data_IF_008136147427
#
_entry.id   IF_008136147427
#
_cell.length_a   1.000
_cell.length_b   1.000
_cell.length_c   1.000
_cell.angle_alpha   90.00
_cell.angle_beta   90.00
_cell.angle_gamma   90.00
#
_symmetry.space_group_name_H-M   'P 1'
#
loop_
_entity.id
_entity.type
_entity.pdbx_description
1 polymer ?
#
# COMPACT_ATOMS: atom_id res chain seq x y z
N UNK A 1 10.38 -25.29 61.08
CA UNK A 1 10.54 -25.11 59.38
C UNK A 1 9.43 -24.17 59.38
N UNK A 2 9.94 -22.97 58.85
CA UNK A 2 8.65 -21.81 58.47
C UNK A 2 9.28 -21.75 56.76
N UNK A 3 8.10 -22.38 56.07
CA UNK A 3 7.46 -22.07 54.84
C UNK A 3 7.71 -21.00 53.65
N UNK A 4 8.78 -20.89 53.26
CA UNK A 4 8.40 -19.85 52.38
C UNK A 4 7.33 -19.07 51.45
N UNK A 5 6.66 -18.24 51.85
CA UNK A 5 5.11 -18.63 50.91
C UNK A 5 5.59 -17.60 49.82
N UNK A 6 5.96 -18.56 48.52
CA UNK A 6 6.03 -18.00 47.42
C UNK A 6 6.02 -16.27 47.06
N UNK A 7 5.85 -15.43 46.43
CA UNK A 7 5.96 -14.12 46.06
C UNK A 7 4.50 -14.45 45.28
N UNK A 8 4.19 -15.10 44.57
CA UNK A 8 2.80 -15.28 43.79
C UNK A 8 1.98 -15.66 44.58
N UNK A 9 2.23 -16.31 46.21
CA UNK A 9 0.74 -16.83 46.41
C UNK A 9 0.71 -15.10 48.08
N UNK A 10 1.49 -14.44 47.65
CA UNK A 10 1.42 -12.78 48.55
C UNK A 10 0.84 -12.28 47.46
N UNK A 11 0.98 -11.88 46.67
CA UNK A 11 0.56 -11.49 45.65
C UNK A 11 -0.80 -11.81 45.45
N UNK A 12 -1.48 -13.18 45.45
CA UNK A 12 -3.05 -13.19 45.32
C UNK A 12 -3.31 -12.83 46.22
N UNK A 13 -3.24 -13.06 47.42
CA UNK A 13 -3.70 -12.96 49.19
C UNK A 13 -3.68 -11.02 48.91
N UNK A 14 -2.76 -10.22 48.78
CA UNK A 14 -2.83 -9.03 48.22
C UNK A 14 -3.98 -8.78 47.33
N UNK A 15 -4.22 -9.13 46.37
CA UNK A 15 -5.51 -9.29 45.46
C UNK A 15 -6.54 -9.13 46.25
N UNK A 16 -7.16 -10.56 46.57
CA UNK A 16 -8.25 -10.97 47.15
C UNK A 16 -8.17 -10.24 48.59
N UNK A 17 -7.43 -9.35 48.94
CA UNK A 17 -7.86 -8.71 50.35
C UNK A 17 -8.76 -7.07 50.05
N UNK A 18 -7.39 -6.58 48.69
CA UNK A 18 -7.83 -5.50 48.21
C UNK A 18 -8.71 -4.85 47.18
N UNK A 19 -9.08 -6.29 46.27
CA UNK A 19 -10.20 -6.13 44.91
C UNK A 19 -11.45 -6.18 45.83
N UNK A 20 -12.13 -5.14 46.52
CA UNK A 20 -13.82 -5.47 46.42
C UNK A 20 -14.42 -5.07 45.95
N UNK A 21 -15.49 -5.86 45.82
CA UNK A 21 -16.66 -5.01 44.33
C UNK A 21 -16.21 -3.58 44.43
N UNK A 22 -16.65 -2.97 45.22
CA UNK A 22 -16.34 -1.34 45.33
C UNK A 22 -15.00 -0.65 44.66
N UNK A 23 -13.91 -1.45 45.17
CA UNK A 23 -12.73 -1.06 44.74
C UNK A 23 -12.93 -1.54 43.00
N UNK A 24 -13.06 -2.54 42.53
CA UNK A 24 -13.10 -2.65 41.07
C UNK A 24 -14.31 -1.63 39.79
N UNK A 25 -14.82 -1.46 40.80
CA UNK A 25 -15.49 -0.70 40.32
C UNK A 25 -15.51 1.17 39.87
N UNK A 26 -14.45 1.28 41.08
CA UNK A 26 -13.62 2.45 41.05
C UNK A 26 -12.78 2.47 40.31
N UNK A 27 -12.23 1.58 40.43
CA UNK A 27 -11.07 1.68 39.44
C UNK A 27 -11.59 0.98 37.83
N UNK A 28 -12.56 0.55 37.78
CA UNK A 28 -13.30 0.30 36.46
C UNK A 28 -13.67 1.89 35.62
N UNK A 29 -14.31 2.69 36.35
CA UNK A 29 -14.58 3.61 35.97
C UNK A 29 -12.96 4.95 36.06
N UNK A 30 -12.33 4.78 36.93
CA UNK A 30 -10.39 5.74 36.47
C UNK A 30 -10.36 5.25 35.27
N UNK A 31 -9.82 3.50 34.63
CA UNK A 31 -9.19 3.06 33.53
C UNK A 31 -10.33 4.14 32.37
N UNK A 32 -11.46 3.60 32.36
CA UNK A 32 -12.63 4.04 31.70
C UNK A 32 -12.09 5.46 30.88
N UNK A 33 -12.63 6.11 32.22
CA UNK A 33 -12.27 7.97 32.12
C UNK A 33 -10.79 8.09 31.16
N UNK A 34 -9.97 7.47 31.70
CA UNK A 34 -8.56 7.53 31.55
C UNK A 34 -8.34 7.41 30.05
N UNK A 35 -9.04 6.28 29.69
CA UNK A 35 -9.04 6.04 28.29
C UNK A 35 -9.74 6.98 27.42
N UNK A 36 -10.48 7.34 27.51
CA UNK A 36 -11.61 7.94 26.64
C UNK A 36 -10.84 9.42 26.55
N UNK A 37 -10.37 9.81 27.95
CA UNK A 37 -9.70 10.99 28.23
C UNK A 37 -8.48 10.96 26.54
N UNK A 38 -7.59 10.02 26.78
CA UNK A 38 -6.50 9.58 25.30
C UNK A 38 -7.09 9.92 24.79
N UNK A 39 -8.45 9.02 24.38
CA UNK A 39 -8.89 9.02 22.69
C UNK A 39 -8.84 10.29 22.27
N UNK A 40 -9.94 11.39 23.38
CA UNK A 40 -10.37 12.63 23.08
C UNK A 40 -9.28 13.62 22.80
N UNK A 41 -7.77 13.43 23.29
CA UNK A 41 -6.64 14.31 23.36
C UNK A 41 -5.95 13.76 21.71
N UNK A 42 -6.42 12.28 21.92
CA UNK A 42 -5.79 12.11 20.44
C UNK A 42 -6.16 12.11 18.92
N UNK A 43 -7.82 11.94 19.40
CA UNK A 43 -8.93 12.91 18.16
C UNK A 43 -8.59 14.14 17.97
N UNK A 44 -8.62 14.83 19.35
CA UNK A 44 -8.05 16.68 19.03
C UNK A 44 -7.00 16.59 17.91
N UNK A 45 -5.94 16.04 18.73
CA UNK A 45 -4.86 16.18 17.56
C UNK A 45 -4.51 15.67 16.73
N UNK A 46 -5.44 14.79 16.41
CA UNK A 46 -5.36 14.54 14.90
C UNK A 46 -6.20 14.76 13.98
N UNK A 47 -7.55 15.67 14.48
CA UNK A 47 -8.30 16.48 13.33
C UNK A 47 -7.46 17.78 13.85
N UNK A 48 -6.74 18.43 14.24
CA UNK A 48 -5.79 19.89 14.52
C UNK A 48 -4.67 19.63 13.45
N UNK A 49 -3.93 18.24 13.31
CA UNK A 49 -2.96 17.84 11.97
C UNK A 49 -3.93 17.73 10.69
N UNK A 50 -4.75 16.82 10.87
CA UNK A 50 -5.16 16.87 9.46
C UNK A 50 -5.83 18.74 9.17
N UNK A 51 -6.36 18.96 9.84
CA UNK A 51 -6.83 20.65 9.59
C UNK A 51 -5.24 21.42 9.18
N UNK A 52 -4.47 21.25 9.61
CA UNK A 52 -2.92 21.83 9.32
C UNK A 52 -2.51 21.74 8.14
N UNK A 53 -2.36 20.04 7.67
CA UNK A 53 -2.14 19.78 6.17
C UNK A 53 -3.21 20.31 5.14
N UNK A 54 -4.23 20.37 5.41
CA UNK A 54 -5.39 21.13 4.12
C UNK A 54 -5.21 22.74 4.27
N UNK A 55 -3.95 22.97 5.08
CA UNK A 55 -3.80 24.85 5.15
C UNK A 55 -2.53 24.99 4.26
N UNK A 56 -1.73 23.91 4.20
CA UNK A 56 -0.65 23.49 3.17
C UNK A 56 -0.55 24.07 1.81
N UNK A 57 -0.66 24.57 0.99
CA UNK A 57 -0.08 24.68 0.19
C UNK A 57 0.22 23.12 -0.82
N UNK A 58 -0.72 23.02 -1.52
CA UNK A 58 -0.52 21.65 -2.20
C UNK A 58 0.30 21.85 -3.42
N UNK A 59 1.21 20.74 -3.80
CA UNK A 59 2.18 20.56 -4.51
C UNK A 59 2.43 19.27 -4.55
N UNK A 60 1.61 18.78 -5.66
CA UNK A 60 1.98 17.15 -6.44
C UNK A 60 3.39 17.45 -7.38
N UNK A 61 4.13 16.31 -7.19
CA UNK A 61 4.73 15.88 -8.20
C UNK A 61 4.69 15.35 -9.80
N UNK A 62 5.25 16.05 -10.93
CA UNK A 62 5.17 16.09 -11.77
C UNK A 62 4.65 15.29 -12.51
N UNK A 63 4.79 14.19 -12.34
CA UNK A 63 4.56 12.70 -12.95
C UNK A 63 3.72 12.06 -12.21
N UNK A 64 2.89 12.59 -10.93
CA UNK A 64 1.75 12.66 -9.86
C UNK A 64 0.62 11.13 -10.69
N UNK A 65 0.40 9.82 -10.24
CA UNK A 65 -0.81 9.50 -10.38
C UNK A 65 -1.44 9.01 -9.60
N UNK A 66 -2.88 8.70 -9.64
CA UNK A 66 -3.77 8.43 -9.31
C UNK A 66 -4.18 6.39 -10.02
N UNK A 67 -3.46 5.85 -9.43
CA UNK A 67 -3.91 4.19 -9.44
C UNK A 67 -5.25 3.83 -8.88
N UNK A 68 -5.86 3.28 -9.92
CA UNK A 68 -7.39 2.58 -9.59
C UNK A 68 -6.92 0.92 -8.74
N UNK A 69 -7.32 0.99 -7.76
CA UNK A 69 -6.93 -0.25 -7.11
C UNK A 69 -8.01 -1.61 -7.54
N UNK A 70 -7.37 -2.59 -8.29
CA UNK A 70 -8.37 -4.02 -8.65
C UNK A 70 -9.74 -3.72 -7.53
N UNK A 71 -10.82 -3.66 -7.92
CA UNK A 71 -12.12 -3.47 -7.46
C UNK A 71 -12.27 -2.27 -7.33
N UNK A 72 -11.77 -1.00 -7.73
CA UNK A 72 -12.01 0.59 -7.53
C UNK A 72 -13.57 0.45 -8.28
N UNK A 73 -14.57 2.14 -8.08
CA UNK A 73 -15.50 2.02 -8.79
C UNK A 73 -16.82 1.12 -8.75
N UNK A 74 -17.20 1.00 -7.40
CA UNK A 74 -17.97 -0.46 -6.72
C UNK A 74 -17.89 -1.17 -7.90
N UNK A 75 -17.24 -1.77 -7.95
CA UNK A 75 -16.27 -3.38 -9.02
C UNK A 75 -16.16 -4.56 -7.94
N UNK A 76 -16.34 -5.76 -8.23
CA UNK A 76 -15.41 -7.11 -7.87
C UNK A 76 -13.69 -6.65 -8.54
N UNK A 77 -13.21 -7.09 -7.51
CA UNK A 77 -11.59 -6.92 -8.17
C UNK A 77 -10.89 -7.98 -8.65
N UNK A 78 -10.21 -8.04 -9.80
CA UNK A 78 -9.66 -8.92 -10.68
C UNK A 78 -10.64 -9.45 -11.76
N UNK A 79 -11.73 -8.41 -11.96
CA UNK A 79 -12.74 -8.56 -13.18
C UNK A 79 -12.69 -7.96 -14.31
N UNK A 80 -13.68 -8.04 -15.52
CA UNK A 80 -13.42 -7.33 -16.41
C UNK A 80 -14.34 -6.26 -16.48
N UNK A 81 -15.26 -6.50 -15.31
CA UNK A 81 -16.41 -5.47 -15.28
C UNK A 81 -15.64 -4.11 -14.29
N UNK A 82 -14.41 -4.93 -13.72
CA UNK A 82 -13.40 -3.45 -13.03
C UNK A 82 -12.53 -2.60 -14.06
N UNK A 83 -12.16 -3.49 -15.18
CA UNK A 83 -11.80 -2.89 -16.51
C UNK A 83 -12.28 -2.43 -17.15
N UNK A 84 -13.32 -2.81 -17.45
CA UNK A 84 -14.31 -1.91 -18.11
C UNK A 84 -14.83 -0.02 -17.30
N UNK A 85 -15.17 -0.33 -16.04
CA UNK A 85 -15.15 1.05 -15.00
C UNK A 85 -14.47 1.95 -15.27
N UNK A 86 -13.17 1.45 -15.39
CA UNK A 86 -11.89 1.69 -15.01
C UNK A 86 -11.20 2.35 -16.52
N UNK A 87 -11.85 2.13 -17.72
CA UNK A 87 -11.61 2.56 -18.95
C UNK A 87 -13.24 3.78 -18.73
N UNK A 88 -14.49 2.84 -18.55
CA UNK A 88 -15.01 4.51 -18.66
C UNK A 88 -15.05 6.20 -17.54
N UNK A 89 -14.60 5.66 -16.28
CA UNK A 89 -13.96 6.07 -15.35
C UNK A 89 -12.23 7.23 -16.00
N UNK A 90 -11.93 6.92 -17.12
CA UNK A 90 -10.82 7.80 -17.51
C UNK A 90 -9.95 7.75 -16.30
N UNK A 91 -9.38 6.43 -16.08
CA UNK A 91 -8.47 5.66 -15.05
C UNK A 91 -7.04 5.97 -15.87
N UNK A 92 -6.14 6.76 -15.26
CA UNK A 92 -4.90 6.94 -15.63
C UNK A 92 -3.72 5.79 -15.19
N UNK A 93 -4.14 5.42 -14.29
CA UNK A 93 -3.37 3.81 -13.99
C UNK A 93 -4.49 3.13 -13.22
N UNK A 94 -4.65 1.60 -13.93
CA UNK A 94 -5.11 0.25 -13.20
C UNK A 94 -4.28 -0.51 -12.53
N UNK A 95 -4.52 -0.73 -11.41
CA UNK A 95 -3.57 -2.28 -10.94
C UNK A 95 -4.43 -3.76 -11.18
N UNK A 96 -3.74 -4.08 -11.17
CA UNK A 96 -4.19 -5.83 -11.68
C UNK A 96 -3.63 -7.19 -10.85
N UNK A 97 -4.20 -8.15 -9.96
CA UNK A 97 -2.98 -8.92 -9.33
C UNK A 97 -3.06 -10.06 -10.21
N UNK A 98 -1.67 -10.33 -10.15
CA UNK A 98 -1.43 -11.47 -10.83
C UNK A 98 -0.59 -12.80 -11.00
N UNK A 99 -1.08 -13.75 -11.18
CA UNK A 99 -0.92 -14.92 -11.04
C UNK A 99 -1.18 -16.16 -12.21
N UNK A 100 -0.43 -17.44 -12.15
CA UNK A 100 -0.80 -18.19 -13.26
C UNK A 100 -1.17 -19.75 -12.73
N UNK A 101 -2.23 -19.50 -13.76
CA UNK A 101 -3.04 -20.83 -13.67
C UNK A 101 -1.73 -22.43 -14.14
N UNK A 102 -1.97 -23.68 -13.59
CA UNK A 102 -1.26 -24.56 -13.93
C UNK A 102 -1.03 -24.77 -15.41
N UNK A 103 -1.72 -24.66 -15.82
CA UNK A 103 -1.95 -24.78 -17.43
C UNK A 103 -0.55 -23.60 -18.19
N UNK A 104 -0.51 -22.55 -16.86
CA UNK A 104 0.64 -21.35 -17.65
C UNK A 104 -0.22 -20.17 -18.12
N UNK A 105 -1.50 -20.27 -18.22
CA UNK A 105 -2.26 -19.27 -18.47
C UNK A 105 -2.33 -18.34 -17.52
N UNK A 106 -2.20 -16.80 -17.96
CA UNK A 106 -2.02 -15.65 -17.00
C UNK A 106 -3.62 -14.98 -16.74
N UNK A 107 -3.92 -14.67 -15.43
CA UNK A 107 -5.15 -14.52 -15.02
C UNK A 107 -4.56 -13.69 -14.09
N UNK A 108 -5.84 -12.63 -13.74
CA UNK A 108 -6.18 -11.85 -13.04
C UNK A 108 -6.68 -12.76 -10.97
N UNK A 109 -6.16 -12.54 -10.19
CA UNK A 109 -6.55 -13.07 -8.86
C UNK A 109 -5.11 -12.57 -7.50
N UNK A 110 -5.92 -12.64 -6.69
CA UNK A 110 -5.06 -11.79 -5.62
C UNK A 110 -5.15 -13.27 -4.68
N UNK A 111 -6.04 -13.99 -4.97
CA UNK A 111 -5.76 -15.68 -3.96
C UNK A 111 -4.91 -16.48 -5.06
N UNK A 112 -4.80 -17.52 -4.39
CA UNK A 112 -4.14 -18.58 -5.07
C UNK A 112 -5.28 -19.52 -6.19
N UNK A 113 -4.03 -19.31 -7.39
CA UNK A 113 -5.13 -20.57 -8.35
C UNK A 113 -4.54 -21.55 -8.48
N UNK A 114 -5.74 -23.04 -8.28
CA UNK A 114 -5.07 -24.01 -8.26
C UNK A 114 -6.03 -24.64 -9.50
N UNK A 115 -6.46 -24.33 -10.20
CA UNK A 115 -7.32 -25.34 -11.11
C UNK A 115 -6.81 -24.13 -12.58
N UNK A 116 -7.03 -25.03 -13.58
CA UNK A 116 -7.07 -24.09 -14.98
C UNK A 116 -8.33 -23.62 -15.29
N UNK A 117 -9.55 -23.46 -14.85
CA UNK A 117 -10.69 -22.80 -14.58
C UNK A 117 -11.02 -21.71 -13.95
N UNK A 118 -9.97 -21.52 -12.58
CA UNK A 118 -9.83 -20.15 -11.98
C UNK A 118 -9.69 -19.10 -12.35
N UNK A 119 -10.49 -18.27 -11.56
CA UNK A 119 -9.61 -16.61 -11.97
C UNK A 119 -9.96 -16.18 -13.77
N UNK A 120 -10.08 -14.60 -13.95
CA UNK A 120 -10.42 -13.93 -14.83
C UNK A 120 -8.94 -14.16 -15.89
N UNK A 121 -9.03 -14.59 -17.45
CA UNK A 121 -7.63 -14.27 -17.82
C UNK A 121 -7.73 -13.08 -18.22
N UNK A 122 -6.00 -12.35 -18.00
CA UNK A 122 -5.49 -11.40 -18.10
C UNK A 122 -5.80 -10.75 -19.73
N UNK A 123 -5.72 -12.12 -20.85
CA UNK A 123 -5.42 -11.51 -21.95
C UNK A 123 -6.88 -10.81 -22.62
N UNK A 124 -7.87 -11.35 -21.77
CA UNK A 124 -9.27 -10.57 -21.63
C UNK A 124 -9.32 -9.19 -21.53
N UNK A 125 -8.68 -8.92 -20.48
CA UNK A 125 -8.67 -7.18 -19.91
C UNK A 125 -7.42 -6.71 -21.15
N UNK A 126 -6.24 -7.08 -21.62
CA UNK A 126 -5.48 -6.68 -22.33
C UNK A 126 -5.85 -6.08 -24.06
N UNK A 127 -7.23 -7.06 -23.96
CA UNK A 127 -7.58 -6.82 -25.42
C UNK A 127 -8.53 -5.50 -25.24
N UNK A 128 -9.13 -5.05 -23.92
CA UNK A 128 -10.00 -3.70 -24.20
C UNK A 128 -8.70 -2.43 -23.74
N UNK A 129 -7.69 -3.16 -23.19
CA UNK A 129 -6.75 -1.99 -22.56
C UNK A 129 -5.93 -1.52 -23.57
N UNK A 130 -5.90 -2.41 -24.72
CA UNK A 130 -4.64 -1.65 -25.90
C UNK A 130 -5.32 -0.76 -26.54
N UNK A 131 -6.58 -0.47 -26.59
CA UNK A 131 -7.10 0.74 -27.28
C UNK A 131 -7.23 1.82 -26.30
N UNK A 132 -6.87 2.04 -25.41
CA UNK A 132 -6.74 3.25 -24.50
C UNK A 132 -5.21 3.85 -24.14
N UNK A 133 -4.86 4.49 -25.26
CA UNK A 133 -3.33 4.65 -25.21
C UNK A 133 -2.78 5.53 -24.15
N UNK A 134 -3.73 6.02 -23.29
CA UNK A 134 -3.25 7.26 -22.26
C UNK A 134 -2.90 5.71 -21.13
N UNK A 135 -3.71 4.85 -21.23
CA UNK A 135 -4.06 4.05 -19.97
C UNK A 135 -2.46 3.10 -18.98
N UNK A 136 -1.63 3.63 -18.50
CA UNK A 136 -0.70 2.41 -17.82
C UNK A 136 -1.49 1.62 -16.55
N UNK A 137 -0.87 0.10 -16.96
CA UNK A 137 -0.80 -0.68 -16.14
C UNK A 137 0.00 -1.25 -15.01
N UNK A 138 0.03 -1.32 -13.82
CA UNK A 138 0.54 -1.67 -12.79
C UNK A 138 0.34 -2.94 -12.44
N UNK A 139 0.84 -4.08 -13.24
CA UNK A 139 0.84 -5.74 -12.37
C UNK A 139 1.53 -5.77 -11.21
N UNK A 140 0.48 -6.15 -9.92
CA UNK A 140 1.01 -6.78 -8.84
C UNK A 140 1.15 -7.84 -8.73
N UNK A 141 2.37 -8.34 -8.39
CA UNK A 141 3.25 -9.66 -9.25
C UNK A 141 2.66 -10.08 -7.76
N UNK A 142 1.88 -11.73 -7.64
CA UNK A 142 1.64 -12.53 -6.50
C UNK A 142 2.61 -13.75 -6.80
N UNK A 143 3.59 -14.32 -7.90
CA UNK A 143 4.26 -14.91 -7.80
C UNK A 143 5.35 -15.00 -9.12
N UNK A 144 5.98 -15.54 -9.05
CA UNK A 144 7.57 -15.29 -9.93
C UNK A 144 7.41 -15.86 -11.15
N UNK A 145 6.84 -16.99 -11.09
CA UNK A 145 6.75 -17.66 -12.28
C UNK A 145 5.99 -17.15 -13.43
N UNK A 146 4.76 -16.49 -12.94
CA UNK A 146 4.06 -15.81 -13.83
C UNK A 146 5.12 -14.75 -14.76
N UNK A 147 6.28 -14.21 -14.75
CA UNK A 147 6.51 -13.10 -15.27
C UNK A 147 6.79 -13.56 -17.02
N UNK A 148 7.53 -14.58 -17.42
CA UNK A 148 8.03 -14.73 -18.89
C UNK A 148 6.66 -14.95 -19.66
N UNK A 149 5.29 -15.50 -18.58
CA UNK A 149 3.97 -15.32 -19.57
C UNK A 149 3.62 -13.90 -19.63
N UNK A 150 3.47 -13.18 -18.61
CA UNK A 150 3.25 -11.82 -18.58
C UNK A 150 3.63 -11.22 -19.50
N UNK A 151 5.13 -11.19 -19.96
CA UNK A 151 6.05 -10.24 -20.50
C UNK A 151 5.72 -10.75 -22.40
N UNK A 152 5.66 -12.12 -22.42
CA UNK A 152 4.79 -12.48 -23.61
C UNK A 152 3.88 -12.13 -24.11
N UNK A 153 2.55 -11.91 -23.65
CA UNK A 153 1.50 -11.16 -23.71
C UNK A 153 1.30 -9.79 -23.71
N UNK A 154 2.83 -9.48 -23.27
CA UNK A 154 2.26 -7.83 -23.29
C UNK A 154 3.41 -7.43 -24.89
N UNK A 155 4.13 -7.88 -24.75
CA UNK A 155 4.72 -8.15 -26.44
C UNK A 155 3.68 -8.30 -27.27
N UNK A 156 2.69 -9.22 -27.69
CA UNK A 156 1.89 -9.55 -28.20
C UNK A 156 0.69 -8.29 -28.37
N UNK A 157 0.54 -7.50 -26.75
CA UNK A 157 -0.10 -6.70 -27.16
C UNK A 157 -0.35 -5.40 -27.10
N UNK A 158 1.73 -5.43 -27.14
CA UNK A 158 2.18 -3.67 -27.39
C UNK A 158 1.92 -3.23 -26.49
N UNK A 159 2.13 -3.53 -24.76
CA UNK A 159 2.01 -2.95 -23.62
C UNK A 159 2.86 -2.72 -22.73
N UNK A 160 4.15 -2.70 -23.37
CA UNK A 160 5.56 -3.41 -22.50
C UNK A 160 5.84 -1.68 -22.25
N UNK A 161 6.10 -0.53 -22.71
CA UNK A 161 5.91 0.70 -22.19
C UNK A 161 4.96 1.67 -21.50
N UNK A 162 3.98 0.63 -21.59
CA UNK A 162 2.71 1.31 -20.80
C UNK A 162 2.76 0.70 -19.55
N UNK A 163 3.67 -0.26 -18.80
CA UNK A 163 3.42 -1.60 -17.61
C UNK A 163 4.53 -1.17 -16.88
N UNK A 164 3.92 -1.32 -15.47
CA UNK A 164 5.47 -1.73 -14.47
C UNK A 164 4.67 -2.56 -13.52
N UNK A 165 5.53 -3.23 -12.50
CA UNK A 165 5.49 -4.04 -11.83
C UNK A 165 5.55 -3.52 -10.22
N UNK A 166 4.50 -3.98 -9.04
CA UNK A 166 4.67 -3.66 -8.11
C UNK A 166 4.40 -5.63 -7.35
N UNK A 167 4.06 -5.86 -5.98
CA UNK A 167 4.52 -6.79 -5.68
C UNK A 167 5.99 -7.55 -5.52
N UNK A 168 6.25 -6.88 -5.92
CA UNK A 168 8.31 -7.63 -6.10
C UNK A 168 8.77 -7.13 -4.64
N UNK A 169 9.04 -8.31 -3.72
CA UNK A 169 9.80 -8.20 -2.42
C UNK A 169 11.68 -8.45 -2.81
N UNK A 170 12.13 -7.94 -1.80
CA UNK A 170 13.65 -8.60 -2.06
C UNK A 170 14.11 -9.81 -2.68
N UNK A 171 13.39 -10.92 -1.97
CA UNK A 171 13.50 -11.95 -2.47
C UNK A 171 13.40 -12.54 -3.88
N UNK A 172 12.24 -11.86 -4.44
CA UNK A 172 11.86 -12.09 -5.39
C UNK A 172 12.45 -11.71 -7.26
N UNK A 173 13.53 -10.09 -6.53
CA UNK A 173 14.14 -9.92 -7.55
C UNK A 173 15.23 -10.46 -8.10
N UNK A 174 15.66 -11.52 -7.78
CA UNK A 174 16.51 -12.26 -8.76
C UNK A 174 15.80 -12.97 -10.04
N UNK A 175 14.07 -13.48 -9.17
CA UNK A 175 13.81 -13.73 -10.30
C UNK A 175 12.93 -12.95 -11.63
N UNK A 176 13.13 -11.86 -11.20
CA UNK A 176 12.66 -10.73 -11.88
C UNK A 176 14.03 -10.33 -13.07
N UNK A 177 15.13 -10.06 -12.23
CA UNK A 177 16.13 -9.68 -13.48
C UNK A 177 16.57 -11.18 -14.18
N UNK A 178 16.23 -12.31 -13.68
CA UNK A 178 16.36 -13.75 -14.37
C UNK A 178 15.24 -14.06 -15.47
N UNK A 179 14.43 -13.15 -15.45
CA UNK A 179 13.25 -13.10 -16.27
C UNK A 179 13.04 -12.06 -17.58
N UNK A 180 12.04 -12.39 -18.55
CA UNK A 180 11.91 -11.63 -19.67
C UNK A 180 11.34 -10.03 -19.39
N UNK A 181 11.07 -9.89 -18.46
CA UNK A 181 10.61 -8.91 -17.25
C UNK A 181 11.99 -7.68 -16.73
N UNK A 182 13.28 -8.51 -16.73
CA UNK A 182 14.42 -7.65 -16.28
C UNK A 182 14.33 -5.95 -17.05
N UNK A 183 13.95 -5.78 -17.82
CA UNK A 183 14.07 -4.42 -17.99
C UNK A 183 12.42 -3.58 -17.97
N UNK A 184 11.79 -4.09 -17.63
CA UNK A 184 10.22 -3.60 -16.93
C UNK A 184 11.22 -2.44 -15.62
N UNK A 185 10.12 -1.52 -15.76
CA UNK A 185 10.23 -0.35 -14.49
C UNK A 185 9.72 -1.51 -13.09
N UNK A 186 10.28 -1.30 -12.18
CA UNK A 186 9.28 -2.01 -11.05
C UNK A 186 9.43 -1.02 -9.93
N UNK A 187 8.65 -1.46 -9.07
CA UNK A 187 8.53 -0.85 -7.48
C UNK A 187 9.28 -1.76 -6.89
N UNK A 188 9.74 -1.74 -5.54
CA UNK A 188 10.59 -2.58 -4.86
C UNK A 188 8.80 -2.51 -3.50
N UNK A 189 8.59 -3.72 -3.12
CA UNK A 189 7.29 -3.68 -2.25
C UNK A 189 8.34 -3.58 -0.87
N UNK A 190 8.50 -2.87 -0.36
CA UNK A 190 9.12 -2.37 1.04
C UNK A 190 8.58 -2.00 2.12
N UNK A 191 8.59 -2.75 3.09
CA UNK A 191 7.78 -1.68 4.42
C UNK A 191 8.99 -0.90 5.29
N UNK A 192 8.99 0.57 5.54
CA UNK A 192 9.93 1.20 5.50
C UNK A 192 9.23 1.61 7.28
N UNK A 193 10.50 1.79 7.98
CA UNK A 193 10.50 2.57 9.57
C UNK A 193 10.11 3.65 9.85
N UNK A 194 9.57 4.06 10.06
CA UNK A 194 9.02 5.62 10.64
C UNK A 194 9.99 6.56 11.27
N UNK A 195 10.52 5.19 12.07
CA UNK A 195 11.28 5.93 13.80
C UNK A 195 12.66 5.77 12.98
N UNK A 196 13.19 5.02 12.14
CA UNK A 196 14.60 4.86 11.36
C UNK A 196 15.09 5.58 10.88
N UNK A 197 14.05 6.11 10.31
CA UNK A 197 14.02 6.97 8.66
C UNK A 197 15.06 8.66 8.92
N UNK A 198 14.92 9.25 10.46
CA UNK A 198 15.89 9.59 10.83
C UNK A 198 17.42 9.19 10.84
N UNK A 199 17.88 8.24 11.13
CA UNK A 199 19.14 7.50 11.54
C UNK A 199 19.80 7.28 9.72
N UNK A 200 20.81 8.25 9.73
CA UNK A 200 21.69 8.21 8.07
C UNK A 200 21.96 6.54 7.74
N UNK A 201 22.44 5.88 9.12
CA UNK A 201 22.78 4.63 8.36
C UNK A 201 21.60 3.53 7.70
N UNK A 202 20.29 3.93 8.42
CA UNK A 202 18.97 3.77 7.54
C UNK A 202 18.55 4.22 6.07
N UNK A 203 18.70 5.38 6.22
CA UNK A 203 18.99 5.99 4.72
C UNK A 203 19.56 5.67 4.24
N UNK A 204 20.92 5.13 3.87
CA UNK A 204 21.74 4.31 3.42
C UNK A 204 21.64 3.09 3.22
N UNK A 205 20.80 2.42 3.99
CA UNK A 205 20.80 1.14 3.63
C UNK A 205 19.68 1.02 2.69
N UNK A 206 18.31 1.87 2.85
CA UNK A 206 17.40 2.15 1.93
C UNK A 206 17.90 2.71 0.18
N UNK A 207 18.80 3.47 0.13
CA UNK A 207 19.27 3.77 -0.93
C UNK A 207 20.38 2.49 -1.84
N UNK A 208 21.00 1.87 -1.14
CA UNK A 208 21.88 1.03 -1.37
C UNK A 208 20.95 -0.26 -1.62
N UNK A 209 19.54 -0.34 -0.86
CA UNK A 209 18.61 -1.54 -1.32
C UNK A 209 17.95 -1.31 -2.94
N UNK A 210 17.68 -0.04 -3.43
CA UNK A 210 17.32 0.38 -4.84
C UNK A 210 18.36 0.38 -5.63
N UNK A 211 19.97 1.22 -5.14
CA UNK A 211 20.92 0.38 -5.76
C UNK A 211 20.71 -0.72 -6.43
N UNK A 212 21.17 -1.58 -5.73
CA UNK A 212 21.46 -2.97 -5.53
C UNK A 212 20.24 -4.11 -6.26
N UNK A 213 19.40 -3.27 -6.23
CA UNK A 213 17.70 -4.36 -6.77
C UNK A 213 17.68 -3.72 -8.27
N UNK A 214 18.14 -2.24 -8.51
CA UNK A 214 17.28 -1.87 -9.89
C UNK A 214 16.14 -1.17 -10.01
N UNK A 215 15.56 -1.47 -8.62
CA UNK A 215 13.91 -0.79 -8.76
C UNK A 215 13.19 0.72 -8.62
N UNK A 216 12.42 0.97 -9.43
CA UNK A 216 12.54 2.64 -9.75
C UNK A 216 12.61 3.53 -8.70
N UNK A 217 11.86 2.77 -7.75
CA UNK A 217 11.40 3.72 -6.18
C UNK A 217 10.89 2.32 -5.22
N UNK A 218 9.96 2.60 -4.15
CA UNK A 218 9.32 1.84 -2.99
C UNK A 218 7.98 1.79 -3.20
N UNK A 219 7.31 0.78 -3.13
CA UNK A 219 5.69 0.67 -2.92
C UNK A 219 5.41 0.15 -1.74
N UNK A 220 4.77 1.05 -0.77
CA UNK A 220 4.45 0.69 0.97
C UNK A 220 3.05 0.76 1.05
N UNK A 221 2.89 -0.03 2.25
CA UNK A 221 1.60 0.60 2.77
C UNK A 221 1.86 2.33 3.03
N UNK A 222 0.73 3.08 3.23
CA UNK A 222 0.58 4.60 3.30
C UNK A 222 0.46 4.76 5.19
N UNK A 223 0.63 3.24 5.88
CA UNK A 223 0.91 3.78 7.02
C UNK A 223 2.09 4.01 7.65
N UNK A 224 3.30 3.59 6.48
CA UNK A 224 4.64 3.46 6.78
C UNK A 224 5.49 4.69 6.25
N UNK A 225 4.57 4.85 5.31
CA UNK A 225 5.17 6.04 4.40
C UNK A 225 5.08 7.24 4.82
N UNK A 226 6.33 8.50 5.05
CA UNK A 226 6.29 9.65 5.67
C UNK A 226 7.42 10.60 4.79
N UNK A 227 7.20 11.87 4.91
CA UNK A 227 8.26 13.19 4.47
C UNK A 227 9.77 12.92 4.64
N UNK A 228 10.04 12.10 5.45
CA UNK A 228 11.41 11.86 5.27
C UNK A 228 11.56 10.78 4.50
N UNK A 229 11.18 10.04 4.02
CA UNK A 229 11.41 8.73 3.52
C UNK A 229 10.90 9.36 1.85
N UNK A 230 9.78 10.19 1.35
CA UNK A 230 9.56 10.66 -0.18
C UNK A 230 10.85 11.47 0.07
N UNK A 231 11.15 12.55 0.60
CA UNK A 231 12.51 13.49 0.67
C UNK A 231 13.79 12.76 -0.01
N UNK A 232 14.33 11.89 0.65
CA UNK A 232 15.23 11.03 0.87
C UNK A 232 14.93 10.14 -0.68
N UNK A 233 14.33 9.86 -1.30
CA UNK A 233 13.94 8.56 -2.60
C UNK A 233 13.79 9.96 -3.52
N UNK A 234 13.60 10.81 -3.49
CA UNK A 234 13.05 12.18 -4.23
C UNK A 234 14.94 13.03 -4.34
N UNK A 235 15.13 13.00 -3.44
CA UNK A 235 16.93 13.73 -3.40
C UNK A 235 17.60 12.54 -4.35
N UNK A 236 16.94 11.50 -4.29
CA UNK A 236 18.20 10.19 -5.26
C UNK A 236 17.58 9.88 -6.33
N UNK A 237 16.70 10.24 -7.11
CA UNK A 237 16.29 10.20 -7.86
C UNK A 237 15.14 8.81 -8.16
N UNK A 238 14.92 8.22 -6.90
CA UNK A 238 13.59 7.39 -6.65
C UNK A 238 12.44 7.55 -6.23
N UNK A 239 11.16 6.66 -6.50
CA UNK A 239 9.94 7.00 -6.78
C UNK A 239 9.52 6.36 -5.53
N UNK A 240 8.29 7.40 -4.62
CA UNK A 240 7.22 6.58 -3.83
C UNK A 240 6.04 6.55 -4.27
N UNK A 241 5.41 4.93 -4.40
CA UNK A 241 3.93 4.50 -4.32
C UNK A 241 3.34 4.22 -3.12
N UNK A 242 2.34 4.47 -2.77
CA UNK A 242 1.45 4.44 -1.33
C UNK A 242 0.51 3.78 -1.76
N UNK A 243 -0.05 2.88 -0.62
CA UNK A 243 -1.29 1.94 -1.03
C UNK A 243 -2.17 1.45 0.77
N UNK A 244 -3.26 0.97 0.67
CA UNK A 244 -4.21 1.47 -0.27
C UNK A 244 -5.38 2.36 0.54
N UNK A 245 -5.14 3.81 0.27
CA UNK A 245 -6.15 4.77 0.74
C UNK A 245 -6.81 4.93 0.28
N UNK A 246 -7.90 4.53 0.95
CA UNK A 246 -9.63 4.65 0.70
C UNK A 246 -10.33 5.81 1.45
N UNK A 247 -9.36 6.82 1.86
CA UNK A 247 -10.55 7.63 2.78
C UNK A 247 -9.64 9.72 2.74
N UNK A 248 -10.54 10.24 2.59
CA UNK A 248 -9.93 11.95 2.58
C UNK A 248 -8.66 12.22 3.48
N UNK A 249 -9.04 11.80 4.58
CA UNK A 249 -8.26 11.95 5.59
C UNK A 249 -6.91 11.48 5.96
N UNK A 250 -6.74 9.74 4.63
CA UNK A 250 -5.44 9.79 4.59
C UNK A 250 -4.76 10.19 3.00
N UNK A 251 -5.94 10.36 2.16
CA UNK A 251 -5.41 11.48 0.72
C UNK A 251 -4.78 12.73 1.37
N UNK A 252 -5.32 13.53 2.04
CA UNK A 252 -4.80 14.75 2.38
C UNK A 252 -3.42 14.25 3.70
N UNK A 253 -3.64 13.45 4.20
CA UNK A 253 -1.85 12.99 4.54
C UNK A 253 -0.84 12.81 3.58
N UNK A 254 -1.33 11.95 2.29
CA UNK A 254 -0.30 11.54 1.81
C UNK A 254 0.10 12.36 0.79
N UNK A 255 -1.07 13.26 -0.26
CA UNK A 255 -0.59 14.64 -0.79
C UNK A 255 0.27 15.18 -0.13
N UNK A 256 0.37 15.38 1.39
CA UNK A 256 1.17 16.32 2.05
C UNK A 256 2.90 16.36 2.05
N UNK A 257 2.79 14.60 1.80
CA UNK A 257 3.81 13.75 1.78
C UNK A 257 4.81 14.11 0.25
N UNK A 258 3.87 13.98 -0.34
CA UNK A 258 4.33 14.47 -1.99
C UNK A 258 4.45 12.74 -2.33
N UNK A 259 3.72 11.55 -2.59
CA UNK A 259 4.01 10.58 -3.39
C UNK A 259 4.37 10.67 -5.23
N UNK A 260 4.75 9.74 -5.63
CA UNK A 260 4.64 10.06 -7.23
C UNK A 260 3.19 8.97 -7.52
N UNK A 261 3.34 7.62 -6.79
CA UNK A 261 1.75 7.28 -6.59
C UNK A 261 0.93 7.00 -5.71
N UNK A 262 -0.23 7.17 -5.61
CA UNK A 262 -1.29 7.10 -4.92
C UNK A 262 -2.24 5.73 -5.39
N UNK A 263 -2.51 4.34 -4.79
CA UNK A 263 -3.15 3.45 -4.96
C UNK A 263 -4.91 3.09 -4.13
N UNK A 264 -5.99 3.44 -4.60
CA UNK A 264 -7.09 3.39 -3.87
C UNK A 264 -8.17 2.81 -4.49
N UNK A 265 -9.44 2.46 -4.12
CA UNK A 265 -10.28 2.02 -4.12
C UNK A 265 -11.41 2.72 -4.91
N UNK A 266 -11.03 4.02 -4.89
CA UNK A 266 -11.34 5.49 -4.55
C UNK A 266 -10.71 6.29 -5.40
N UNK A 267 -10.16 6.43 -6.31
CA UNK A 267 -9.97 7.43 -7.45
C UNK A 267 -10.48 8.76 -7.66
N UNK A 268 -11.74 8.47 -7.72
CA UNK A 268 -12.75 10.07 -7.85
C UNK A 268 -12.86 10.95 -6.28
N UNK A 269 -12.33 10.24 -5.11
CA UNK A 269 -11.70 10.90 -3.80
C UNK A 269 -10.75 11.64 -3.77
N UNK A 270 -10.08 11.08 -4.53
CA UNK A 270 -8.26 11.43 -4.58
C UNK A 270 -8.92 12.80 -5.21
N UNK A 271 -9.35 12.77 -6.35
CA UNK A 271 -9.44 13.48 -7.48
C UNK A 271 -10.04 15.10 -6.29
N UNK A 272 -11.19 14.91 -6.05
CA UNK A 272 -12.18 15.59 -5.41
C UNK A 272 -11.32 16.12 -4.26
N UNK A 273 -10.67 15.30 -3.04
CA UNK A 273 -9.40 16.19 -2.78
C UNK A 273 -8.69 16.89 -2.79
N UNK A 274 -8.13 16.82 -3.95
CA UNK A 274 -7.29 17.97 -4.63
C UNK A 274 -7.50 19.25 -5.14
N UNK A 275 -8.90 18.77 -5.78
CA UNK A 275 -10.00 20.23 -6.46
C UNK A 275 -10.20 20.69 -5.21
N UNK A 276 -10.64 20.20 -4.21
CA UNK A 276 -10.84 21.22 -3.24
C UNK A 276 -9.89 21.77 -1.73
N UNK A 277 -8.87 21.25 -2.58
CA UNK A 277 -7.44 21.75 -1.25
C UNK A 277 -7.39 22.83 -1.14
N UNK A 278 -7.52 23.68 0.16
CA UNK A 278 -7.60 24.91 0.45
C UNK A 278 -9.00 25.92 0.69
N UNK A 279 -9.80 24.91 0.47
CA UNK A 279 -11.43 25.57 0.14
C UNK A 279 -11.79 25.26 1.30
#
# INVERSE_FOLDING_TARGET
MAQKISKWKKFKRFLKRNMTPTWAKHFSYQVFAFLTSVAMIVGVADYAVTKSYAERKLTLMDDFTITAHTGAFDTEMNTIDFVKAAIKNKAKVIELDIRQRPDKTVVMSHDLVVTNNDATELEEALKLIKDVPDMKINFDIKETRVLNSLHALLVDYNLIDRSFLTGIEVINVKAVKESNCANMDYYLNYTPSKFRAFSDDYRQKIIKLLEDTGAIGINCNYKFAGGQLSNLLHKKGYKLSVWTVDSQRNAKKMLVIKPDNITTKNPEMIKEVISNWGK
#
